data_IF_046941634042
#
_entry.id   IF_046941634042
#
_cell.length_a   1.000
_cell.length_b   1.000
_cell.length_c   1.000
_cell.angle_alpha   90.00
_cell.angle_beta   90.00
_cell.angle_gamma   90.00
#
_symmetry.space_group_name_H-M   'P 1'
#
loop_
_entity.id
_entity.type
_entity.pdbx_description
1 polymer ?
#
# COMPACT_ATOMS: atom_id res chain seq x y z
N UNK A 1 26.29 27.76 64.59
CA UNK A 1 25.65 28.90 63.85
C UNK A 1 25.32 28.39 62.35
N UNK A 2 24.55 27.19 62.38
CA UNK A 2 23.85 26.90 61.08
C UNK A 2 22.76 26.92 60.34
N UNK A 3 22.99 28.19 59.06
CA UNK A 3 22.06 28.66 58.20
C UNK A 3 21.88 27.32 57.08
N UNK A 4 20.83 26.93 57.26
CA UNK A 4 20.29 25.88 55.68
C UNK A 4 19.68 26.34 55.36
N UNK A 5 19.05 27.15 54.84
CA UNK A 5 17.37 27.66 54.20
C UNK A 5 17.43 26.29 53.28
N UNK A 6 16.62 25.47 53.49
CA UNK A 6 15.59 24.57 52.51
C UNK A 6 14.26 25.39 51.64
N UNK A 7 14.94 25.98 50.83
CA UNK A 7 13.72 26.54 49.84
C UNK A 7 13.00 25.18 49.07
N UNK A 8 11.63 24.80 49.59
CA UNK A 8 10.72 23.99 48.88
C UNK A 8 10.29 25.00 47.72
N UNK A 9 10.84 23.95 46.43
CA UNK A 9 10.27 23.92 45.21
C UNK A 9 8.88 23.97 44.94
N UNK A 10 7.91 24.50 44.71
CA UNK A 10 6.67 24.02 44.64
C UNK A 10 6.69 23.47 43.30
N UNK A 11 6.10 22.51 43.17
CA UNK A 11 5.72 21.84 41.73
C UNK A 11 4.17 22.17 41.12
N UNK A 12 3.92 23.14 41.11
CA UNK A 12 2.74 23.44 40.40
C UNK A 12 3.09 23.01 39.06
N UNK A 13 3.14 22.00 38.77
CA UNK A 13 2.59 21.28 37.37
C UNK A 13 1.71 21.53 36.48
N UNK A 14 1.63 22.80 36.37
CA UNK A 14 0.71 23.48 35.52
C UNK A 14 1.13 23.19 33.74
N UNK A 15 0.88 21.28 33.76
CA UNK A 15 0.82 20.89 32.38
C UNK A 15 -0.67 20.86 32.15
N UNK A 16 -1.59 21.07 31.25
CA UNK A 16 -2.71 21.40 30.31
C UNK A 16 -3.00 19.88 30.56
N UNK A 17 -3.84 19.53 31.60
CA UNK A 17 -4.36 18.46 31.13
C UNK A 17 -5.46 17.72 30.06
N UNK A 18 -4.59 17.52 29.02
CA UNK A 18 -5.34 17.34 27.65
C UNK A 18 -6.84 16.11 28.38
N UNK A 19 -8.11 17.40 28.19
CA UNK A 19 -9.16 16.59 28.20
C UNK A 19 -9.35 15.44 27.31
N UNK A 20 -9.47 14.11 28.02
CA UNK A 20 -9.80 13.25 27.46
C UNK A 20 -10.66 13.40 26.15
N UNK A 21 -10.23 13.13 24.54
CA UNK A 21 -10.87 13.10 23.67
C UNK A 21 -12.33 11.88 23.87
N UNK A 22 -13.54 13.01 23.68
CA UNK A 22 -14.82 12.56 23.12
C UNK A 22 -15.08 11.53 22.21
N UNK A 23 -15.01 10.41 22.46
CA UNK A 23 -14.74 8.79 21.36
C UNK A 23 -15.86 8.97 20.17
N UNK A 24 -16.58 9.89 20.58
CA UNK A 24 -18.16 10.12 19.49
C UNK A 24 -17.40 11.37 18.14
N UNK A 25 -16.42 12.15 19.18
CA UNK A 25 -16.01 13.21 18.07
C UNK A 25 -14.31 12.68 17.62
N UNK A 26 -13.50 11.72 17.93
CA UNK A 26 -12.57 11.39 17.36
C UNK A 26 -13.20 10.27 15.88
N UNK A 27 -14.72 9.75 16.59
CA UNK A 27 -15.28 8.83 15.25
C UNK A 27 -15.80 10.00 14.18
N UNK A 28 -16.44 10.52 14.51
CA UNK A 28 -17.25 11.79 13.56
C UNK A 28 -15.86 12.63 12.63
N UNK A 29 -14.57 12.79 13.28
CA UNK A 29 -13.61 13.70 12.69
C UNK A 29 -13.25 12.64 11.66
N UNK A 30 -12.75 11.40 12.24
CA UNK A 30 -12.49 10.53 10.94
C UNK A 30 -12.95 10.13 10.04
N UNK A 31 -14.55 10.07 10.59
CA UNK A 31 -14.97 10.15 9.20
C UNK A 31 -15.78 10.92 8.04
N UNK A 32 -15.85 12.07 8.89
CA UNK A 32 -15.09 13.82 7.90
C UNK A 32 -14.44 13.40 7.01
N UNK A 33 -13.31 13.35 7.17
CA UNK A 33 -11.69 13.29 6.49
C UNK A 33 -12.19 12.09 5.38
N UNK A 34 -12.41 10.78 5.58
CA UNK A 34 -12.91 9.67 4.37
C UNK A 34 -13.78 10.33 3.81
N UNK A 35 -14.84 10.66 4.42
CA UNK A 35 -15.99 11.54 3.25
C UNK A 35 -15.38 12.15 2.28
N UNK A 36 -14.90 13.24 2.84
CA UNK A 36 -14.15 14.19 1.52
C UNK A 36 -12.97 13.43 0.72
N UNK A 37 -12.16 12.90 1.63
CA UNK A 37 -11.59 12.13 0.39
C UNK A 37 -11.93 11.17 -0.73
N UNK A 38 -12.96 10.41 -0.30
CA UNK A 38 -13.79 9.71 -1.33
C UNK A 38 -14.82 10.63 -1.96
N UNK A 39 -15.28 11.69 -1.93
CA UNK A 39 -15.82 12.92 -2.76
C UNK A 39 -14.56 13.71 -3.58
N UNK A 40 -13.42 13.39 -2.82
CA UNK A 40 -12.37 13.43 -4.16
C UNK A 40 -11.67 12.47 -5.15
N UNK A 41 -12.19 11.67 -4.80
CA UNK A 41 -12.47 10.01 -5.50
C UNK A 41 -10.88 9.55 -5.39
N UNK A 42 -10.33 9.73 -3.49
CA UNK A 42 -8.82 9.71 -3.33
C UNK A 42 -8.99 8.15 -2.48
N UNK A 43 -8.46 6.84 -3.02
CA UNK A 43 -9.05 6.10 -1.33
C UNK A 43 -7.07 5.88 -1.35
N UNK A 44 -6.78 5.13 -0.21
CA UNK A 44 -5.58 5.02 1.07
C UNK A 44 -5.65 3.65 0.89
N UNK A 45 -4.22 3.09 0.96
CA UNK A 45 -3.88 1.82 1.31
C UNK A 45 -2.73 1.75 2.49
N UNK A 46 -2.98 2.02 3.59
CA UNK A 46 -1.64 2.32 4.73
C UNK A 46 -1.51 0.99 5.43
N UNK A 47 -0.41 0.40 5.35
CA UNK A 47 0.26 -0.95 6.05
C UNK A 47 -0.08 -2.26 5.12
N UNK A 48 -0.44 -3.07 5.93
CA UNK A 48 -0.67 -4.62 5.35
C UNK A 48 -2.01 -4.69 4.55
N UNK A 49 -1.72 -5.31 3.31
CA UNK A 49 -2.05 -6.08 2.83
C UNK A 49 -2.92 -7.72 3.28
N UNK A 50 -4.34 -7.26 3.72
CA UNK A 50 -5.17 -8.66 3.97
C UNK A 50 -6.65 -8.19 3.73
N UNK A 51 -7.43 -9.38 4.48
CA UNK A 51 -8.61 -9.22 3.88
C UNK A 51 -9.60 -8.23 4.26
N UNK A 52 -9.02 -7.49 5.48
CA UNK A 52 -9.89 -6.23 5.90
C UNK A 52 -9.52 -4.99 4.97
N UNK A 53 -8.48 -4.64 4.51
CA UNK A 53 -7.85 -3.69 3.93
C UNK A 53 -8.24 -4.13 2.22
N UNK A 54 -8.23 -5.51 1.74
CA UNK A 54 -8.78 -5.57 0.83
C UNK A 54 -10.22 -5.68 0.36
N UNK A 55 -10.87 -5.79 1.36
CA UNK A 55 -12.41 -5.30 1.32
C UNK A 55 -12.86 -3.76 1.21
N UNK A 56 -12.45 -3.05 2.39
CA UNK A 56 -12.13 -1.49 2.06
C UNK A 56 -11.80 -0.93 0.55
N UNK A 57 -10.66 -1.35 0.17
CA UNK A 57 -10.41 -0.88 -1.14
C UNK A 57 -11.01 -1.06 -2.25
N UNK A 58 -11.71 -2.50 -2.12
CA UNK A 58 -12.75 -3.12 -2.71
C UNK A 58 -13.80 -2.67 -3.26
N UNK A 59 -14.38 -2.11 -2.01
CA UNK A 59 -15.61 -1.37 -2.07
C UNK A 59 -15.55 -0.14 -2.41
N UNK A 60 -14.28 0.69 -1.80
CA UNK A 60 -14.51 1.93 -2.45
C UNK A 60 -14.19 2.12 -3.97
N UNK A 61 -13.94 1.05 -4.64
CA UNK A 61 -13.36 1.38 -5.91
C UNK A 61 -14.33 1.15 -6.76
N UNK A 62 -15.42 -0.41 -6.48
CA UNK A 62 -17.00 -0.51 -6.90
C UNK A 62 -17.91 0.82 -6.91
N UNK A 63 -17.78 1.26 -5.43
CA UNK A 63 -18.43 2.73 -4.93
C UNK A 63 -18.62 3.52 -5.65
N UNK A 64 -17.16 3.94 -5.82
CA UNK A 64 -16.28 5.05 -6.52
C UNK A 64 -16.72 5.30 -8.55
N UNK A 65 -16.90 3.88 -9.09
CA UNK A 65 -16.98 3.45 -10.36
C UNK A 65 -18.74 3.53 -10.48
N UNK A 66 -19.78 2.75 -9.11
CA UNK A 66 -20.81 3.37 -9.28
C UNK A 66 -21.41 4.38 -9.45
N UNK A 67 -21.01 5.68 -8.79
CA UNK A 67 -21.66 7.06 -8.86
C UNK A 67 -20.97 7.63 -10.23
N UNK A 68 -19.90 7.27 -10.49
CA UNK A 68 -19.47 8.03 -11.64
C UNK A 68 -18.23 7.49 -12.51
N UNK A 69 -18.58 6.28 -13.15
CA UNK A 69 -17.93 5.66 -14.39
C UNK A 69 -17.42 6.16 -15.44
N UNK A 70 -16.05 6.03 -15.32
CA UNK A 70 -14.71 6.26 -16.20
C UNK A 70 -14.03 7.71 -15.36
N UNK A 71 -14.45 8.01 -14.47
CA UNK A 71 -13.54 8.99 -13.51
C UNK A 71 -12.55 8.72 -13.23
N UNK A 72 -11.69 9.21 -13.11
CA UNK A 72 -10.14 8.95 -12.28
C UNK A 72 -10.09 8.59 -10.80
N UNK A 73 -9.70 7.41 -10.15
CA UNK A 73 -9.40 6.92 -9.05
C UNK A 73 -8.11 7.78 -8.85
N UNK A 74 -7.96 8.25 -7.70
CA UNK A 74 -6.63 8.07 -7.24
C UNK A 74 -6.18 7.20 -5.68
N UNK A 75 -5.55 6.20 -5.57
CA UNK A 75 -4.97 5.30 -5.44
C UNK A 75 -3.56 5.33 -4.66
N UNK A 76 -3.48 5.87 -3.11
CA UNK A 76 -2.08 6.54 -2.37
C UNK A 76 -2.03 4.82 -1.85
N UNK A 77 -0.56 4.59 -2.05
CA UNK A 77 -0.43 3.24 -1.36
C UNK A 77 0.93 3.70 -0.54
N UNK A 78 0.84 2.87 0.64
CA UNK A 78 2.05 3.18 2.24
C UNK A 78 2.21 1.65 2.26
N UNK A 79 2.88 0.69 1.48
CA UNK A 79 2.64 -0.71 2.52
C UNK A 79 3.72 -1.86 2.45
N UNK A 80 3.98 -2.79 3.26
CA UNK A 80 4.58 -3.46 3.06
C UNK A 80 4.94 -5.16 2.22
N UNK A 81 2.96 -5.05 2.16
CA UNK A 81 2.78 -6.00 0.81
C UNK A 81 1.79 -6.34 2.28
N UNK A 82 1.66 -7.90 1.87
CA UNK A 82 0.97 -8.97 2.56
C UNK A 82 -0.03 -10.46 2.14
N UNK A 83 -0.74 -10.43 2.05
CA UNK A 83 -1.38 -11.81 1.78
C UNK A 83 -2.02 -11.60 0.18
N UNK A 84 -1.38 -12.30 -0.69
CA UNK A 84 -1.47 -12.18 -2.22
C UNK A 84 -2.84 -12.57 -2.76
N UNK A 85 -3.97 -13.18 -2.29
CA UNK A 85 -4.75 -13.32 -2.34
C UNK A 85 -5.66 -12.22 -2.42
N UNK A 86 -5.58 -11.67 -0.97
CA UNK A 86 -5.88 -10.14 -1.08
C UNK A 86 -5.90 -9.31 -2.05
N UNK A 87 -4.23 -8.95 -2.41
CA UNK A 87 -3.90 -8.00 -3.04
C UNK A 87 -4.40 -8.26 -4.34
N UNK A 88 -4.70 -9.50 -5.11
CA UNK A 88 -5.28 -9.94 -5.88
C UNK A 88 -6.75 -9.31 -6.33
N UNK A 89 -7.90 -9.29 -5.60
CA UNK A 89 -9.00 -9.16 -5.16
C UNK A 89 -9.12 -7.47 -5.52
N UNK A 90 -8.31 -6.81 -5.19
CA UNK A 90 -7.68 -5.19 -5.56
C UNK A 90 -7.11 -4.94 -6.75
N UNK A 91 -6.31 -5.86 -7.01
CA UNK A 91 -5.71 -6.01 -8.46
C UNK A 91 -6.33 -5.48 -9.39
N UNK A 92 -7.57 -6.99 -9.11
CA UNK A 92 -8.19 -7.35 -10.70
C UNK A 92 -9.60 -6.05 -10.44
N UNK A 93 -10.02 -6.00 -9.53
CA UNK A 93 -10.94 -4.83 -9.14
C UNK A 93 -10.42 -3.95 -10.27
N UNK A 94 -9.01 -3.32 -10.07
CA UNK A 94 -8.77 -1.64 -11.15
C UNK A 94 -8.76 -1.80 -11.99
N UNK A 95 -8.49 -3.43 -12.49
CA UNK A 95 -8.45 -3.68 -14.10
C UNK A 95 -9.97 -4.03 -14.62
N UNK A 96 -10.51 -4.54 -13.78
CA UNK A 96 -12.25 -4.65 -14.71
C UNK A 96 -13.18 -3.32 -14.31
N UNK A 97 -12.79 -2.11 -13.61
CA UNK A 97 -13.46 -0.91 -13.56
C UNK A 97 -13.30 -0.37 -15.02
N UNK A 98 -14.03 0.72 -15.39
CA UNK A 98 -13.98 1.50 -16.31
C UNK A 98 -12.96 2.83 -15.87
N UNK A 99 -13.49 3.05 -14.32
CA UNK A 99 -12.44 4.18 -14.13
C UNK A 99 -10.66 3.86 -14.39
N UNK A 100 -10.26 5.13 -14.49
CA UNK A 100 -8.93 4.67 -14.68
C UNK A 100 -8.54 5.02 -13.26
N UNK A 101 -7.35 4.24 -12.65
CA UNK A 101 -6.85 4.34 -11.22
C UNK A 101 -5.75 4.57 -11.33
N UNK A 102 -5.51 5.85 -10.99
CA UNK A 102 -4.12 6.51 -10.83
C UNK A 102 -3.07 5.96 -9.50
N UNK A 103 -2.20 5.39 -9.13
CA UNK A 103 -1.60 4.75 -7.99
C UNK A 103 -0.46 5.86 -7.63
N UNK A 104 -0.26 6.28 -6.62
CA UNK A 104 0.65 7.16 -5.70
C UNK A 104 1.41 6.43 -4.51
N UNK A 105 2.78 5.90 -4.55
CA UNK A 105 3.54 5.42 -3.66
C UNK A 105 3.58 6.92 -2.71
N UNK A 106 3.36 6.57 -1.42
CA UNK A 106 3.56 7.65 -0.01
C UNK A 106 4.53 6.70 0.58
N UNK A 107 5.52 6.67 0.87
CA UNK A 107 7.12 6.14 1.54
C UNK A 107 7.07 5.10 1.35
N UNK A 108 6.24 3.60 0.89
CA UNK A 108 6.84 2.47 0.62
C UNK A 108 5.62 1.49 -0.18
N UNK A 109 6.13 1.01 -0.75
CA UNK A 109 5.37 0.15 -1.96
C UNK A 109 5.88 -1.49 -2.32
N UNK A 110 5.76 -1.71 -1.34
CA UNK A 110 6.81 -3.47 -1.05
C UNK A 110 5.90 -4.55 -1.49
N UNK A 111 6.33 -5.78 -2.11
CA UNK A 111 5.75 -6.95 -2.10
C UNK A 111 4.71 -7.06 -2.77
N UNK A 112 3.15 -7.34 -2.13
CA UNK A 112 1.84 -7.56 -3.32
C UNK A 112 1.61 -5.79 -3.06
N UNK A 113 2.22 -4.80 -2.56
CA UNK A 113 1.92 -3.52 -2.51
C UNK A 113 2.62 -3.29 -4.21
N UNK A 114 3.83 -3.54 -4.20
CA UNK A 114 4.81 -2.91 -5.72
C UNK A 114 3.82 -3.69 -6.96
N UNK A 115 2.59 -4.72 -6.72
CA UNK A 115 2.19 -5.23 -7.31
C UNK A 115 1.10 -4.11 -8.15
N UNK A 116 0.50 -3.81 -6.38
CA UNK A 116 -0.94 -2.64 -6.85
C UNK A 116 -0.59 -1.34 -7.47
N UNK A 117 0.84 -0.94 -6.84
CA UNK A 117 1.12 0.12 -8.20
C UNK A 117 1.68 0.03 -8.99
N UNK A 118 2.15 -1.28 -9.70
CA UNK A 118 2.59 -1.18 -10.94
C UNK A 118 1.31 -1.58 -11.58
N UNK A 119 -0.33 -1.82 -10.95
CA UNK A 119 -1.12 -1.67 -12.00
C UNK A 119 -1.79 -0.60 -12.38
N UNK A 120 -1.38 0.37 -11.69
CA UNK A 120 -2.13 1.67 -11.95
C UNK A 120 -2.02 2.14 -13.63
N UNK A 121 -3.11 2.87 -14.05
CA UNK A 121 -2.93 3.20 -15.33
C UNK A 121 -1.73 3.62 -16.06
N UNK A 122 -1.25 3.08 -17.33
CA UNK A 122 0.31 3.85 -17.74
C UNK A 122 0.12 5.44 -17.93
N UNK A 123 1.05 5.82 -17.48
CA UNK A 123 1.12 7.50 -17.60
C UNK A 123 0.83 8.06 -16.48
N UNK A 124 0.07 7.33 -15.51
CA UNK A 124 -0.86 7.61 -14.06
C UNK A 124 -0.29 7.24 -12.88
N UNK A 125 1.05 6.56 -12.73
CA UNK A 125 2.06 5.81 -11.88
C UNK A 125 3.09 6.63 -11.24
N UNK A 126 2.61 7.25 -9.77
CA UNK A 126 3.63 8.49 -9.52
C UNK A 126 3.99 7.47 -7.88
N UNK A 127 5.59 8.14 -7.51
CA UNK A 127 6.13 7.94 -6.42
C UNK A 127 6.57 9.38 -5.43
N UNK A 128 6.13 9.14 -4.65
CA UNK A 128 7.27 10.99 -3.71
C UNK A 128 8.16 11.03 -3.36
N UNK A 129 9.18 11.73 -3.51
CA UNK A 129 10.34 11.95 -3.80
C UNK A 129 11.24 10.83 -2.93
N UNK A 130 10.95 10.64 -1.78
CA UNK A 130 11.63 9.50 -0.85
C UNK A 130 10.79 8.40 -0.61
N UNK A 131 10.36 8.05 -1.67
CA UNK A 131 9.19 6.43 -1.92
C UNK A 131 10.16 5.55 -1.96
N UNK A 132 10.00 4.29 -1.20
CA UNK A 132 10.63 3.39 -2.03
C UNK A 132 9.70 2.46 -2.67
N UNK A 133 10.51 1.33 -3.70
CA UNK A 133 9.19 0.07 -4.02
C UNK A 133 10.42 -1.34 -3.81
N UNK A 134 9.77 -2.21 -3.12
CA UNK A 134 10.17 -3.45 -3.32
C UNK A 134 9.47 -4.65 -4.13
N UNK A 135 10.22 -5.57 -4.92
CA UNK A 135 9.74 -6.55 -5.29
C UNK A 135 10.39 -8.00 -4.84
N UNK A 136 9.32 -8.80 -4.59
CA UNK A 136 10.20 -10.16 -4.10
C UNK A 136 9.76 -11.28 -4.73
N UNK A 137 10.02 -12.56 -4.84
CA UNK A 137 8.64 -13.56 -4.71
C UNK A 137 7.99 -14.40 -3.74
N UNK A 138 6.83 -14.60 -4.06
CA UNK A 138 6.00 -14.93 -3.15
C UNK A 138 6.66 -15.60 -1.53
N UNK A 139 6.42 -15.28 -0.45
CA UNK A 139 6.66 -16.27 0.69
C UNK A 139 5.66 -17.18 0.65
N UNK A 140 6.01 -18.38 0.98
CA UNK A 140 4.53 -19.18 1.88
C UNK A 140 5.68 -20.39 2.32
N UNK A 141 4.73 -21.31 2.76
CA UNK A 141 5.23 -22.70 3.18
C UNK A 141 3.71 -23.16 4.07
N UNK A 142 4.30 -24.39 4.62
CA UNK A 142 3.32 -25.21 4.96
C UNK A 142 4.02 -26.59 5.79
N UNK A 143 2.75 -27.37 6.74
CA UNK A 143 2.97 -28.81 7.57
C UNK A 143 1.85 -29.29 6.28
N UNK A 144 2.51 -31.11 6.53
CA UNK A 144 1.36 -31.89 5.58
C UNK A 144 1.91 -33.46 5.55
N UNK A 145 1.40 -33.60 4.60
CA UNK A 145 2.14 -35.37 4.11
C UNK A 145 3.02 -34.36 2.54
N UNK A 146 3.65 -35.19 2.56
CA UNK A 146 4.73 -35.07 1.49
C UNK A 146 3.92 -34.87 0.16
N UNK A 147 2.67 -35.23 -0.24
CA UNK A 147 1.92 -35.59 -1.68
C UNK A 147 1.23 -33.64 -0.80
N UNK A 148 0.56 -32.89 -0.26
CA UNK A 148 0.19 -31.63 0.46
C UNK A 148 1.43 -31.05 0.30
N UNK A 149 2.64 -31.04 0.60
CA UNK A 149 4.07 -30.45 0.36
C UNK A 149 4.03 -30.00 -1.18
N UNK A 150 4.42 -30.83 -1.94
CA UNK A 150 4.25 -31.22 -3.72
C UNK A 150 3.20 -30.07 -4.07
N UNK A 151 2.23 -30.50 -3.63
CA UNK A 151 0.62 -29.51 -4.02
C UNK A 151 1.49 -28.15 -3.80
N UNK A 152 1.46 -27.98 -2.94
CA UNK A 152 1.52 -26.20 -2.09
C UNK A 152 2.53 -25.76 -2.75
N UNK A 153 4.02 -26.61 -3.11
CA UNK A 153 5.33 -26.12 -3.79
C UNK A 153 5.11 -25.93 -5.30
N UNK A 154 4.51 -26.70 -5.84
CA UNK A 154 3.37 -26.10 -7.26
C UNK A 154 2.49 -24.81 -7.45
N UNK A 155 1.11 -24.78 -6.33
CA UNK A 155 0.89 -23.61 -6.29
C UNK A 155 1.73 -22.20 -5.81
N UNK A 156 2.49 -22.41 -4.60
CA UNK A 156 3.56 -21.22 -4.68
C UNK A 156 4.43 -21.23 -6.15
N UNK A 157 5.19 -21.84 -6.93
CA UNK A 157 5.30 -22.08 -7.89
C UNK A 157 4.36 -20.90 -8.84
N UNK A 158 3.25 -21.24 -9.17
CA UNK A 158 2.12 -20.80 -9.79
C UNK A 158 1.88 -19.08 -9.30
N UNK A 159 2.11 -18.99 -7.99
CA UNK A 159 2.05 -17.55 -7.70
C UNK A 159 3.39 -16.72 -8.20
N UNK A 160 4.29 -17.18 -7.60
CA UNK A 160 5.41 -16.40 -8.76
C UNK A 160 5.40 -15.85 -9.50
N UNK A 161 5.37 -16.89 -10.71
CA UNK A 161 5.35 -16.51 -12.21
C UNK A 161 3.99 -16.24 -12.26
N UNK A 162 2.86 -15.88 -11.63
CA UNK A 162 1.66 -14.51 -11.94
C UNK A 162 2.36 -13.12 -11.76
N UNK A 163 2.67 -13.03 -10.50
CA UNK A 163 3.45 -12.06 -9.90
C UNK A 163 4.54 -11.09 -10.90
N UNK A 164 5.40 -12.23 -11.53
CA UNK A 164 6.45 -12.14 -12.18
C UNK A 164 6.02 -11.49 -13.63
N UNK A 165 4.80 -12.55 -13.64
CA UNK A 165 4.16 -11.91 -15.22
C UNK A 165 3.72 -10.45 -14.95
N UNK A 166 2.57 -10.13 -14.34
CA UNK A 166 2.34 -8.84 -13.88
C UNK A 166 2.63 -7.74 -13.89
N UNK A 167 4.18 -7.92 -13.40
CA UNK A 167 5.23 -6.96 -13.32
C UNK A 167 5.95 -6.89 -14.48
N UNK A 168 5.69 -7.77 -15.19
CA UNK A 168 6.62 -7.38 -16.40
C UNK A 168 6.07 -6.87 -17.41
N UNK A 169 4.60 -7.26 -17.62
CA UNK A 169 3.59 -6.44 -18.14
C UNK A 169 3.50 -5.17 -18.17
N UNK A 170 2.95 -4.70 -16.46
CA UNK A 170 2.84 -3.62 -15.99
C UNK A 170 4.30 -2.34 -16.30
N UNK A 171 4.96 -2.96 -16.29
CA UNK A 171 7.21 -2.41 -16.34
C UNK A 171 7.32 -1.77 -17.75
N UNK A 172 7.17 -3.28 -18.56
CA UNK A 172 7.27 -3.36 -20.08
C UNK A 172 8.21 -3.78 -19.72
N UNK A 173 9.24 -5.02 -18.93
CA UNK A 173 9.85 -5.29 -18.61
C UNK A 173 9.86 -6.84 -19.68
N UNK A 174 11.16 -7.72 -19.85
CA UNK A 174 11.35 -8.96 -19.91
C UNK A 174 11.01 -9.43 -18.81
N UNK A 175 10.07 -11.03 -19.06
CA UNK A 175 9.63 -11.83 -18.13
C UNK A 175 10.77 -12.49 -17.37
N UNK A 176 12.02 -13.03 -18.18
CA UNK A 176 13.40 -13.99 -17.34
C UNK A 176 13.89 -12.63 -16.64
N UNK A 177 13.61 -11.33 -17.08
CA UNK A 177 14.48 -10.67 -16.05
C UNK A 177 13.65 -9.99 -15.13
N UNK A 178 12.13 -10.11 -14.87
CA UNK A 178 11.81 -9.91 -13.90
C UNK A 178 11.84 -11.49 -12.76
N UNK A 179 11.69 -12.42 -12.98
CA UNK A 179 11.46 -13.48 -12.52
C UNK A 179 13.24 -13.55 -12.04
N UNK A 180 14.11 -13.22 -12.42
CA UNK A 180 15.74 -13.06 -11.67
C UNK A 180 15.49 -11.95 -10.80
N UNK A 181 15.11 -10.91 -10.64
CA UNK A 181 15.31 -9.39 -10.15
C UNK A 181 13.81 -9.88 -8.22
N UNK A 182 13.37 -10.56 -8.85
CA UNK A 182 12.01 -11.17 -8.21
C UNK A 182 12.34 -12.29 -7.22
N UNK A 183 13.41 -12.52 -7.45
CA UNK A 183 14.23 -14.11 -6.94
C UNK A 183 14.35 -13.37 -5.11
N UNK A 184 15.15 -12.42 -4.94
CA UNK A 184 15.20 -11.86 -3.41
C UNK A 184 14.23 -10.45 -3.64
N UNK A 185 15.10 -9.79 -2.41
CA UNK A 185 14.47 -8.48 -2.21
C UNK A 185 14.98 -7.20 -2.94
N UNK A 186 14.58 -7.22 -3.78
CA UNK A 186 15.30 -5.92 -4.52
C UNK A 186 14.47 -4.44 -4.92
N UNK A 187 15.22 -3.87 -3.93
CA UNK A 187 14.39 -2.74 -3.65
C UNK A 187 15.08 -1.26 -4.63
N UNK A 188 14.51 -0.49 -5.19
CA UNK A 188 14.23 0.83 -5.91
C UNK A 188 13.95 2.14 -5.19
N UNK A 189 15.03 2.99 -5.12
CA UNK A 189 14.20 4.59 -4.78
C UNK A 189 13.90 5.06 -6.02
N UNK A 190 12.77 6.18 -5.68
CA UNK A 190 11.91 6.96 -6.59
C UNK A 190 12.70 6.83 -8.18
N UNK A 191 14.06 7.35 -8.48
CA UNK A 191 14.39 6.98 -9.65
C UNK A 191 14.73 5.93 -10.30
N UNK A 192 15.10 4.72 -9.40
CA UNK A 192 15.18 3.41 -10.36
C UNK A 192 14.08 2.80 -10.36
N UNK A 193 12.83 3.19 -9.47
CA UNK A 193 11.17 2.95 -9.64
C UNK A 193 11.07 3.39 -11.54
N UNK A 194 11.17 4.24 -11.90
CA UNK A 194 10.84 5.09 -12.67
C UNK A 194 12.04 4.16 -14.22
N UNK A 195 12.89 4.24 -13.75
CA UNK A 195 14.13 3.63 -14.66
C UNK A 195 13.51 1.98 -14.98
N UNK A 196 13.53 1.47 -13.53
CA UNK A 196 12.30 -0.01 -14.27
C UNK A 196 11.22 -0.01 -14.75
N UNK A 197 10.31 1.24 -14.93
CA UNK A 197 9.01 1.04 -15.04
C UNK A 197 7.87 1.01 -14.21
N UNK A 198 8.05 0.94 -13.14
CA UNK A 198 7.04 0.33 -11.91
C UNK A 198 6.29 1.43 -11.76
N UNK A 199 6.97 2.57 -11.76
CA UNK A 199 6.05 4.05 -11.99
C UNK A 199 6.23 4.73 -12.72
N UNK A 200 5.62 6.11 -13.00
CA UNK A 200 6.10 7.14 -14.38
C UNK A 200 6.56 7.96 -14.09
N UNK A 201 6.45 8.54 -12.52
CA UNK A 201 6.84 9.97 -12.47
C UNK A 201 6.89 10.37 -10.87
N UNK A 202 8.10 10.92 -10.67
CA UNK A 202 8.36 11.66 -9.19
C UNK A 202 6.79 12.79 -8.89
N UNK A 203 6.18 12.51 -7.89
CA UNK A 203 5.77 13.13 -7.53
C UNK A 203 5.49 14.56 -6.75
N UNK A 204 5.75 15.46 -7.31
CA UNK A 204 6.54 16.75 -6.59
C UNK A 204 5.76 17.53 -5.72
N UNK A 205 4.27 17.55 -6.26
CA UNK A 205 3.09 18.60 -5.91
C UNK A 205 1.95 17.60 -5.91
N UNK A 206 1.31 17.88 -4.68
CA UNK A 206 -0.11 17.42 -4.66
C UNK A 206 -1.33 18.23 -5.08
#
# INVERSE_FOLDING_TARGET
MNFYKTTRFNDDDDTPKELPENPMEKMMSGWQFDKKFIEQRKIFLWGVVDDKSAKDITSRLLYLEAIDPGKEITFYINSPGGIVTSGMVMYDTMQMISSPVSTVCMGMAASMGSILLSGGKKGRRFIFPNGEVMIHQPIGGGQGTSADLEIMAVQIHKTKELGARILAENCGQNFEKVMKDFDRDYWMDAKESIGYGIVDAVLDKL
#
